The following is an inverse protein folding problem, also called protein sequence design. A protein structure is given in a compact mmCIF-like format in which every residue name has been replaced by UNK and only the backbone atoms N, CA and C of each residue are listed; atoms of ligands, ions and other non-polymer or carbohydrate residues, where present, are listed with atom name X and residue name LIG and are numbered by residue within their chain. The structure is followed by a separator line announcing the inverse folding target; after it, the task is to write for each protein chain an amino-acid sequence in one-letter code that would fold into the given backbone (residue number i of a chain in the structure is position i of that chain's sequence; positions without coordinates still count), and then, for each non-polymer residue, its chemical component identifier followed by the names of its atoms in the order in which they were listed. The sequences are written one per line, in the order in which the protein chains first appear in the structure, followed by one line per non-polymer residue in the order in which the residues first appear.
data_IF_430970675788
#
_entry.id   IF_430970675788
#
_cell.length_a   1.000
_cell.length_b   1.000
_cell.length_c   1.000
_cell.angle_alpha   90.00
_cell.angle_beta   90.00
_cell.angle_gamma   90.00
#
_symmetry.space_group_name_H-M   'P 1'
#
loop_
_entity.id
_entity.type
_entity.pdbx_description
1 polymer ?
#
# COMPACT_ATOMS: atom_id res chain seq x y z
N UNK A 1 15.30 -6.52 -0.70
CA UNK A 1 14.48 -6.91 0.72
C UNK A 1 12.74 -5.83 0.32
N UNK A 2 12.28 -6.92 0.82
CA UNK A 2 10.32 -6.17 0.99
C UNK A 2 10.53 -4.94 1.66
N UNK A 3 9.82 -4.09 1.78
CA UNK A 3 8.88 -3.09 2.66
C UNK A 3 7.34 -3.40 2.90
N UNK A 4 7.35 -2.63 4.13
CA UNK A 4 5.91 -2.56 4.55
C UNK A 4 5.50 -0.97 4.46
N UNK A 5 4.46 -0.60 3.93
CA UNK A 5 4.45 0.75 3.44
C UNK A 5 3.57 0.89 4.01
N UNK A 6 3.14 1.57 5.16
CA UNK A 6 1.93 2.02 6.19
C UNK A 6 1.40 3.23 5.67
N UNK A 7 0.39 3.80 5.19
CA UNK A 7 0.04 4.97 4.52
C UNK A 7 0.03 6.30 5.62
N UNK A 8 -0.30 5.99 6.85
CA UNK A 8 -0.33 7.10 7.47
C UNK A 8 -0.01 6.58 9.15
N UNK A 9 0.57 7.01 10.11
CA UNK A 9 0.58 6.24 11.66
C UNK A 9 -0.91 6.47 12.17
N UNK A 10 -0.75 5.37 12.77
CA UNK A 10 -2.05 5.37 14.15
C UNK A 10 -1.45 4.83 15.53
N UNK A 11 -1.45 5.93 16.07
CA UNK A 11 -0.78 5.74 17.32
C UNK A 11 -1.94 4.64 18.31
N UNK A 12 -2.87 4.10 17.72
CA UNK A 12 -3.72 3.46 18.74
C UNK A 12 -3.49 1.83 18.20
N UNK A 13 -2.57 1.75 17.33
CA UNK A 13 -2.36 0.51 16.58
C UNK A 13 -0.98 0.05 16.59
N UNK A 14 -0.30 -0.95 17.18
CA UNK A 14 1.20 -1.32 17.57
C UNK A 14 1.31 -2.26 15.76
N UNK A 15 1.52 -1.61 14.79
CA UNK A 15 2.39 -2.15 14.11
C UNK A 15 3.65 -2.85 13.66
N UNK A 16 4.22 -3.29 14.71
CA UNK A 16 5.65 -4.07 15.21
C UNK A 16 5.33 -5.54 14.41
N UNK A 17 4.38 -5.94 14.52
CA UNK A 17 3.73 -7.62 13.87
C UNK A 17 3.81 -7.17 12.12
N UNK A 18 4.05 -6.19 11.83
CA UNK A 18 4.11 -6.11 10.43
C UNK A 18 5.86 -6.64 9.93
N UNK A 19 6.44 -6.23 10.68
CA UNK A 19 8.10 -6.18 10.46
C UNK A 19 8.37 -7.58 10.00
N UNK A 20 7.15 -8.38 10.40
CA UNK A 20 7.89 -10.31 9.84
C UNK A 20 7.61 -10.20 8.28
N UNK A 21 6.86 -9.38 7.95
CA UNK A 21 7.15 -9.15 6.27
C UNK A 21 7.82 -8.31 5.65
N UNK A 22 8.92 -6.93 6.53
CA UNK A 22 9.88 -6.49 6.00
C UNK A 22 9.96 -5.34 6.85
N UNK A 23 11.04 -4.22 6.26
CA UNK A 23 11.13 -3.11 7.20
C UNK A 23 9.89 -2.11 7.07
N UNK A 24 9.86 -1.78 7.99
CA UNK A 24 8.38 -0.88 7.63
C UNK A 24 8.45 0.85 7.53
N UNK A 25 8.35 1.03 6.41
CA UNK A 25 7.90 2.69 6.07
C UNK A 25 6.93 3.26 6.58
N UNK A 26 6.69 4.24 7.03
CA UNK A 26 6.09 5.23 7.48
C UNK A 26 5.84 6.24 6.25
N UNK A 27 4.83 6.53 5.55
CA UNK A 27 4.61 7.72 4.73
C UNK A 27 4.07 8.79 5.13
N UNK A 28 2.86 9.11 6.36
CA UNK A 28 2.63 10.17 6.51
C UNK A 28 2.50 10.04 8.32
N UNK A 29 2.75 11.39 8.91
CA UNK A 29 2.34 10.96 10.29
C UNK A 29 1.45 10.82 10.96
N UNK A 30 1.21 10.51 12.17
CA UNK A 30 -0.50 10.64 12.82
C UNK A 30 -0.48 11.89 13.29
N UNK A 31 -1.45 12.11 13.31
CA UNK A 31 -2.63 13.69 13.46
C UNK A 31 -3.60 13.86 12.83
N UNK A 32 -4.21 14.80 13.22
CA UNK A 32 -4.98 15.40 12.26
C UNK A 32 -5.02 15.93 10.82
N UNK A 33 -6.00 15.24 10.50
CA UNK A 33 -6.06 15.16 8.83
C UNK A 33 -5.53 16.38 8.56
N UNK A 34 -4.64 16.09 6.94
CA UNK A 34 -4.45 16.55 5.77
C UNK A 34 -5.74 16.83 5.47
N UNK A 35 -6.31 17.96 5.67
CA UNK A 35 -7.24 19.02 4.88
C UNK A 35 -6.81 19.31 3.72
N UNK A 36 -5.76 19.47 3.45
CA UNK A 36 -4.92 19.77 1.92
C UNK A 36 -4.99 18.83 1.32
N UNK A 37 -5.31 18.55 0.29
CA UNK A 37 -5.88 16.79 0.02
C UNK A 37 -4.17 16.69 -1.23
N UNK A 38 -3.77 17.80 -2.36
CA UNK A 38 -2.60 18.01 -2.89
C UNK A 38 -1.86 17.59 -2.12
N UNK A 39 -1.41 17.95 -1.01
CA UNK A 39 -0.29 18.18 -0.22
C UNK A 39 0.03 16.81 0.17
N UNK A 40 -1.28 16.32 0.37
CA UNK A 40 -1.12 14.76 0.82
C UNK A 40 -1.01 13.85 -0.09
N UNK A 41 -1.83 14.16 -1.18
CA UNK A 41 -0.81 13.49 -2.34
C UNK A 41 -0.04 13.62 -3.25
N UNK A 42 0.80 14.43 -2.90
CA UNK A 42 2.31 14.36 -3.46
C UNK A 42 3.24 14.08 -2.00
N UNK A 43 2.77 13.71 -1.27
CA UNK A 43 3.47 13.38 0.01
C UNK A 43 3.76 11.70 -0.36
N UNK A 44 2.00 11.25 -0.63
CA UNK A 44 2.21 9.63 -0.59
C UNK A 44 2.64 9.34 -2.10
N UNK A 45 3.04 10.22 -3.42
CA UNK A 45 3.46 9.69 -4.21
C UNK A 45 4.90 9.59 -3.89
N UNK A 46 4.99 10.62 -3.47
CA UNK A 46 6.88 10.98 -3.26
C UNK A 46 7.50 9.51 -2.32
N UNK A 47 6.57 9.15 -1.14
CA UNK A 47 6.59 7.93 -0.32
C UNK A 47 6.34 6.97 -1.12
N UNK A 48 5.78 6.35 -1.91
CA UNK A 48 5.47 5.50 -2.92
C UNK A 48 6.20 5.35 -4.08
N UNK A 49 7.21 6.03 -4.24
CA UNK A 49 7.64 5.83 -5.49
C UNK A 49 8.74 5.16 -5.70
N UNK A 50 9.11 4.67 -4.49
CA UNK A 50 10.30 2.86 -4.47
C UNK A 50 9.56 1.65 -4.65
N UNK A 51 7.96 1.93 -4.15
CA UNK A 51 7.10 0.78 -3.92
C UNK A 51 7.05 0.15 -5.07
N UNK A 52 7.79 -1.61 -5.14
CA UNK A 52 8.22 -2.55 -6.14
C UNK A 52 5.75 -3.52 -5.66
N UNK A 53 5.38 -3.67 -6.75
CA UNK A 53 4.21 -4.60 -6.79
C UNK A 53 4.47 -5.78 -6.19
N UNK A 54 5.54 -6.21 -7.06
CA UNK A 54 5.91 -8.11 -6.73
C UNK A 54 6.33 -7.99 -5.42
N UNK A 55 7.14 -7.29 -4.63
CA UNK A 55 8.24 -7.53 -3.03
C UNK A 55 7.41 -6.82 -2.17
N UNK A 56 6.40 -5.74 -2.11
CA UNK A 56 6.57 -4.83 -1.07
C UNK A 56 5.13 -4.93 -1.06
N UNK A 57 4.45 -4.32 0.62
CA UNK A 57 3.35 -4.60 1.00
C UNK A 57 3.14 -3.20 1.15
N UNK A 58 1.79 -2.92 1.28
CA UNK A 58 0.72 -1.80 2.03
C UNK A 58 0.08 -2.09 3.19
N UNK A 59 0.32 -1.27 4.25
CA UNK A 59 -0.87 -1.65 5.12
C UNK A 59 -1.78 -0.07 5.44
N UNK A 60 -2.76 -0.53 5.54
CA UNK A 60 -3.88 0.85 5.64
C UNK A 60 -4.38 1.01 6.66
N UNK A 61 -3.62 2.11 7.05
CA UNK A 61 -3.96 2.35 8.30
C UNK A 61 -3.90 4.20 8.06
N UNK A 62 -4.82 4.84 9.09
CA UNK A 62 -4.94 5.99 8.78
C UNK A 62 -6.49 6.61 8.66
N UNK A 63 -6.55 8.20 7.99
CA UNK A 63 -7.13 8.56 7.50
C UNK A 63 -7.98 8.17 6.24
N UNK A 64 -9.22 7.81 6.28
CA UNK A 64 -9.44 7.24 4.85
C UNK A 64 -9.65 7.73 4.18
N UNK A 65 -9.29 9.31 3.85
CA UNK A 65 -8.86 9.89 2.57
C UNK A 65 -7.86 9.81 1.70
N UNK A 66 -6.76 9.82 2.96
CA UNK A 66 -5.28 9.23 2.32
C UNK A 66 -5.49 7.81 1.96
N UNK A 67 -6.09 7.08 2.55
CA UNK A 67 -5.99 5.55 1.79
C UNK A 67 -6.50 5.48 0.51
N UNK A 68 -7.45 6.35 0.46
CA UNK A 68 -8.64 6.39 -1.07
C UNK A 68 -7.17 6.96 -1.76
N UNK A 69 -7.09 7.71 -1.64
CA UNK A 69 -5.57 8.30 -2.91
C UNK A 69 -4.35 7.12 -2.71
N UNK A 70 -4.02 6.79 -1.75
CA UNK A 70 -2.76 5.88 -2.13
C UNK A 70 -3.60 4.70 -2.65
N UNK A 71 -4.62 4.28 -2.75
CA UNK A 71 -4.89 3.12 -3.71
C UNK A 71 -5.14 3.93 -5.06
N UNK A 72 -5.21 4.58 -5.91
CA UNK A 72 -4.98 5.70 -6.67
C UNK A 72 -4.03 5.66 -7.45
N UNK A 73 -2.66 5.82 -6.97
CA UNK A 73 -1.25 6.03 -6.96
C UNK A 73 -0.49 4.00 -7.06
N UNK A 74 -1.69 3.52 -6.02
CA UNK A 74 -0.83 1.88 -5.97
C UNK A 74 -1.30 0.87 -7.32
N UNK A 75 -2.74 2.04 -8.08
CA UNK A 75 -3.36 1.63 -9.59
C UNK A 75 -2.17 1.95 -10.71
N UNK A 76 -1.76 3.09 -10.47
CA UNK A 76 -1.03 3.55 -11.55
C UNK A 76 0.31 2.62 -11.38
N UNK A 77 0.89 2.42 -10.37
CA UNK A 77 2.42 1.54 -10.01
C UNK A 77 1.86 0.02 -10.74
N UNK A 78 0.75 0.01 -10.55
CA UNK A 78 0.20 -1.53 -10.79
C UNK A 78 0.43 -1.01 -12.31
N UNK A 79 -0.10 -0.58 -13.02
CA UNK A 79 -0.37 -0.37 -14.60
C UNK A 79 1.16 -0.24 -14.63
N UNK A 80 2.17 0.80 -14.49
CA UNK A 80 3.35 0.50 -14.77
C UNK A 80 4.58 -0.46 -14.57
N UNK A 81 4.18 -0.85 -13.56
CA UNK A 81 5.37 -2.34 -12.87
C UNK A 81 4.36 -3.88 -13.21
N UNK A 82 3.55 -3.77 -13.76
CA UNK A 82 2.56 -4.87 -14.15
C UNK A 82 3.08 -6.17 -15.43
N UNK A 83 3.91 -5.79 -15.83
CA UNK A 83 4.12 -6.27 -17.29
C UNK A 83 3.52 -7.30 -17.70
N UNK A 84 2.64 -6.46 -18.56
CA UNK A 84 0.61 -7.17 -19.47
C UNK A 84 1.20 -8.02 -20.20
N UNK A 85 2.46 -8.04 -20.67
CA UNK A 85 3.16 -8.31 -22.06
C UNK A 85 3.30 -9.74 -21.93
N UNK A 86 4.05 -9.90 -20.20
CA UNK A 86 4.35 -11.34 -19.72
C UNK A 86 3.88 -12.48 -19.33
N UNK A 87 4.07 -13.64 -19.37
CA UNK A 87 3.22 -14.91 -19.15
C UNK A 87 2.55 -14.55 -17.40
N UNK A 88 2.95 -13.76 -16.81
CA UNK A 88 1.80 -13.28 -15.53
C UNK A 88 2.59 -12.29 -15.49
N UNK A 89 0.91 -11.89 -15.78
CA UNK A 89 1.16 -10.14 -15.46
C UNK A 89 0.72 -10.17 -13.81
N UNK A 90 1.30 -9.00 -13.44
CA UNK A 90 0.84 -8.85 -12.03
C UNK A 90 -0.18 -7.29 -12.04
N UNK A 91 -1.65 -7.63 -11.72
CA UNK A 91 -2.53 -7.05 -11.21
C UNK A 91 -2.97 -7.04 -9.90
N UNK A 92 -2.16 -6.91 -9.05
CA UNK A 92 -2.48 -6.51 -7.74
C UNK A 92 -1.53 -6.25 -6.84
N UNK A 93 -1.70 -5.54 -5.97
CA UNK A 93 -0.76 -5.42 -4.17
C UNK A 93 -0.88 -6.20 -3.36
N UNK A 94 0.33 -6.68 -2.84
CA UNK A 94 0.05 -6.83 -1.05
C UNK A 94 -0.39 -6.23 0.08
N UNK A 95 -1.72 -6.40 0.31
CA UNK A 95 -2.24 -5.49 1.39
C UNK A 95 -2.42 -6.59 2.77
N UNK A 96 -1.51 -6.11 3.95
CA UNK A 96 -1.80 -6.33 5.13
C UNK A 96 -2.74 -6.38 5.86
N UNK A 97 -3.75 -7.31 6.49
CA UNK A 97 -4.49 -7.30 7.01
C UNK A 97 -4.48 -7.69 8.42
N UNK A 98 -4.88 -7.73 9.44
CA UNK A 98 -4.95 -7.62 10.73
C UNK A 98 -5.60 -9.24 10.68
N UNK A 99 -5.05 -10.29 11.40
CA UNK A 99 -6.39 -11.38 11.53
C UNK A 99 -6.60 -11.49 13.11
N UNK A 100 -7.66 -11.23 13.96
CA UNK A 100 -7.91 -11.38 15.25
C UNK A 100 -7.41 -12.82 16.05
N UNK A 101 -8.05 -14.04 14.66
CA UNK A 101 -7.91 -15.56 15.57
C UNK A 101 -6.48 -15.65 16.02
N UNK A 102 -5.68 -15.05 14.69
CA UNK A 102 -4.30 -15.61 14.70
C UNK A 102 -3.35 -14.48 15.00
N UNK A 103 -4.02 -13.07 15.90
CA UNK A 103 -2.69 -12.11 16.33
C UNK A 103 -1.84 -12.10 15.35
N UNK A 104 -1.71 -12.16 14.05
CA UNK A 104 -1.01 -12.08 12.80
C UNK A 104 -1.60 -11.06 11.58
N UNK A 105 -0.65 -10.26 11.02
CA UNK A 105 -1.38 -9.68 10.18
C UNK A 105 -1.04 -10.94 8.58
N UNK A 106 -2.12 -10.77 7.45
CA UNK A 106 -2.44 -11.87 6.51
C UNK A 106 -1.77 -10.54 5.65
N UNK A 107 -1.02 -11.27 4.05
CA UNK A 107 -1.25 -10.46 2.85
C UNK A 107 -1.92 -11.35 2.16
N UNK A 108 -3.11 -9.88 1.50
CA UNK A 108 -4.29 -10.23 0.64
C UNK A 108 -3.42 -10.05 -0.96
N UNK A 109 -3.46 -10.65 -1.59
CA UNK A 109 -3.25 -10.05 -3.00
C UNK A 109 -4.74 -9.39 -3.67
N UNK A 110 -4.73 -8.52 -3.44
CA UNK A 110 -5.59 -7.35 -3.99
C UNK A 110 -5.03 -6.54 -5.46
N UNK A 111 -6.42 -6.87 -5.54
CA UNK A 111 -6.45 -6.45 -7.42
C UNK A 111 -6.54 -4.96 -7.57
N UNK A 112 -6.05 -4.54 -8.16
CA UNK A 112 -6.31 -2.43 -8.65
C UNK A 112 -6.94 -2.18 -9.66
N UNK A 113 -7.01 -3.40 -10.82
CA UNK A 113 -7.35 -3.14 -11.72
C UNK A 113 -8.11 -4.09 -12.66
N UNK A 114 -9.24 -3.01 -13.49
CA UNK A 114 -10.67 -4.34 -13.88
C UNK A 114 -10.48 -4.18 -15.20
N UNK A 115 -11.02 -5.07 -16.05
CA UNK A 115 -11.26 -5.67 -17.42
C UNK A 115 -10.32 -6.41 -17.58
N UNK A 116 -10.08 -6.35 -18.89
CA UNK A 116 -8.97 -7.63 -19.34
C UNK A 116 -7.73 -7.27 -20.75
N UNK A 117 -6.58 -7.22 -19.89
CA UNK A 117 -5.43 -6.23 -20.15
C UNK A 117 -4.14 -6.87 -21.08
N UNK A 118 -4.63 -8.36 -21.53
CA UNK A 118 -4.13 -9.19 -22.30
C UNK A 118 -4.30 -8.59 -23.89
N UNK A 119 -4.48 -7.76 -24.25
CA UNK A 119 -4.03 -6.93 -25.02
C UNK A 119 -4.79 -7.40 -26.38
#
# INVERSE_FOLDING_TARGET
MPRVYVIQENRKIDISPAEEYGEIKVLLPAGDANYQAESTFDALTKGLSQFNVREDYVLLTGDPTAIFMAGSILADLVFEQGDFDSAEPQKHVNVLKWNRRTNRYLSLKTPLLTGDYDG
#
